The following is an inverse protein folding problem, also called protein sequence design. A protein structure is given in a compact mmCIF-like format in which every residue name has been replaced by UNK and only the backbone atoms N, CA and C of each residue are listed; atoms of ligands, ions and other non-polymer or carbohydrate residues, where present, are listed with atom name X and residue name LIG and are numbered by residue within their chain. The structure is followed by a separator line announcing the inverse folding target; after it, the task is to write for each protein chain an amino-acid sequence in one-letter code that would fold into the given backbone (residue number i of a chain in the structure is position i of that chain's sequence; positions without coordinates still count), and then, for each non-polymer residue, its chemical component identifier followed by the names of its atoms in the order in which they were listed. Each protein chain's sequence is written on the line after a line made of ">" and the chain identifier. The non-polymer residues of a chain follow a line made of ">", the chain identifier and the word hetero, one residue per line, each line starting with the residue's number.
data_IF_552959076579
#
_entry.id   IF_552959076579
#
_cell.length_a   1.000
_cell.length_b   1.000
_cell.length_c   1.000
_cell.angle_alpha   90.00
_cell.angle_beta   90.00
_cell.angle_gamma   90.00
#
_symmetry.space_group_name_H-M   'P 1'
#
loop_
_entity.id
_entity.type
_entity.pdbx_description
1 polymer ?
#
# COMPACT_ATOMS: atom_id res chain seq x y z
N UNK A 1 26.72 -70.56 -67.17
CA UNK A 1 26.61 -69.35 -66.09
C UNK A 1 25.31 -69.70 -65.92
N UNK A 2 25.05 -69.57 -64.64
CA UNK A 2 23.83 -69.59 -63.74
C UNK A 2 23.23 -68.02 -63.72
N UNK A 3 22.48 -67.48 -64.49
CA UNK A 3 22.45 -65.67 -64.59
C UNK A 3 21.40 -66.04 -63.33
N UNK A 4 20.55 -66.89 -62.87
CA UNK A 4 19.61 -66.72 -61.62
C UNK A 4 20.59 -66.74 -60.57
N UNK A 5 21.38 -67.54 -60.18
CA UNK A 5 22.53 -67.60 -59.64
C UNK A 5 23.00 -65.68 -58.82
N UNK A 6 23.52 -65.55 -59.91
CA UNK A 6 24.29 -64.24 -60.13
C UNK A 6 22.61 -63.06 -59.43
N UNK A 7 22.04 -62.91 -60.18
CA UNK A 7 20.38 -62.09 -59.71
C UNK A 7 20.22 -62.00 -58.30
N UNK A 8 20.06 -63.58 -57.57
CA UNK A 8 20.03 -63.75 -56.28
C UNK A 8 20.74 -63.26 -55.62
N UNK A 9 22.52 -63.64 -55.70
CA UNK A 9 23.22 -63.07 -55.13
C UNK A 9 23.54 -61.15 -55.21
N UNK A 10 22.98 -60.54 -55.96
CA UNK A 10 22.67 -58.94 -56.04
C UNK A 10 22.01 -58.45 -55.15
N UNK A 11 20.58 -59.05 -55.21
CA UNK A 11 19.44 -59.12 -53.98
C UNK A 11 19.96 -59.29 -52.94
N UNK A 12 20.86 -59.96 -52.95
CA UNK A 12 20.89 -60.32 -51.60
C UNK A 12 22.30 -59.02 -50.87
N UNK A 13 23.13 -58.58 -51.53
CA UNK A 13 24.20 -57.75 -51.32
C UNK A 13 23.27 -56.47 -50.65
N UNK A 14 22.34 -55.96 -52.26
CA UNK A 14 21.62 -54.84 -51.81
C UNK A 14 20.48 -55.27 -50.90
N UNK A 15 20.24 -56.26 -50.29
CA UNK A 15 19.40 -56.23 -49.00
C UNK A 15 19.99 -56.25 -47.72
N UNK A 16 21.20 -56.62 -48.01
CA UNK A 16 22.17 -56.65 -46.82
C UNK A 16 22.96 -54.78 -46.38
N UNK A 17 23.26 -54.51 -47.51
CA UNK A 17 23.69 -52.86 -47.34
C UNK A 17 22.34 -51.70 -47.20
N UNK A 18 21.00 -52.41 -47.54
CA UNK A 18 19.97 -51.13 -46.62
C UNK A 18 19.45 -51.56 -45.24
N UNK A 19 20.18 -52.83 -45.01
CA UNK A 19 19.71 -52.92 -43.30
C UNK A 19 19.56 -52.18 -42.44
N UNK A 20 21.02 -51.67 -42.41
CA UNK A 20 21.57 -50.81 -41.74
C UNK A 20 21.28 -49.19 -41.41
N UNK A 21 21.29 -48.55 -43.21
CA UNK A 21 20.20 -47.09 -42.86
C UNK A 21 18.88 -47.05 -42.84
N UNK A 22 18.01 -47.89 -43.42
CA UNK A 22 16.64 -48.34 -42.83
C UNK A 22 16.60 -48.48 -40.98
N UNK A 23 17.63 -49.48 -40.53
CA UNK A 23 17.09 -49.52 -39.30
C UNK A 23 17.42 -47.69 -38.41
N UNK A 24 18.36 -46.95 -38.85
CA UNK A 24 18.48 -45.93 -38.26
C UNK A 24 17.12 -44.96 -38.99
N UNK A 25 16.84 -45.18 -40.00
CA UNK A 25 15.57 -43.92 -40.32
C UNK A 25 14.31 -44.46 -39.56
N UNK A 26 14.51 -45.79 -38.98
CA UNK A 26 13.64 -46.14 -38.40
C UNK A 26 13.25 -45.71 -36.47
N UNK A 27 14.74 -45.93 -36.34
CA UNK A 27 15.22 -44.83 -35.00
C UNK A 27 14.71 -43.92 -34.97
N UNK A 28 15.37 -42.83 -35.99
CA UNK A 28 15.26 -41.39 -36.00
C UNK A 28 13.73 -40.73 -35.85
N UNK A 29 13.09 -41.69 -36.70
CA UNK A 29 11.23 -41.35 -37.00
C UNK A 29 10.87 -41.36 -35.72
N UNK A 30 11.25 -42.54 -34.63
CA UNK A 30 10.74 -42.86 -33.23
C UNK A 30 11.40 -42.02 -32.80
N UNK A 31 12.33 -41.71 -32.32
CA UNK A 31 12.56 -40.73 -31.64
C UNK A 31 12.57 -39.34 -31.71
N UNK A 32 12.15 -38.63 -33.20
CA UNK A 32 11.42 -37.58 -33.46
C UNK A 32 10.15 -37.88 -32.73
N UNK A 33 9.16 -38.45 -32.76
CA UNK A 33 8.09 -38.64 -32.48
C UNK A 33 7.96 -38.32 -30.80
N UNK A 34 8.75 -39.35 -30.23
CA UNK A 34 8.95 -39.72 -28.86
C UNK A 34 9.18 -37.82 -28.17
N UNK A 35 10.17 -36.65 -29.60
CA UNK A 35 10.13 -36.14 -28.33
C UNK A 35 9.16 -34.98 -28.87
N UNK A 36 8.33 -35.05 -30.58
CA UNK A 36 7.25 -34.59 -30.84
C UNK A 36 6.07 -34.57 -29.47
N UNK A 37 6.04 -35.92 -29.07
CA UNK A 37 5.32 -36.13 -27.71
C UNK A 37 6.07 -35.24 -26.69
N UNK A 38 6.76 -35.37 -26.20
CA UNK A 38 7.17 -34.49 -24.64
C UNK A 38 7.22 -33.51 -25.03
N UNK A 39 7.10 -32.37 -26.13
CA UNK A 39 7.06 -31.01 -26.35
C UNK A 39 5.32 -30.84 -26.03
N UNK A 40 4.36 -31.78 -26.66
CA UNK A 40 3.15 -31.65 -26.24
C UNK A 40 2.85 -31.73 -24.79
N UNK A 41 3.11 -32.75 -24.22
CA UNK A 41 3.55 -32.73 -22.38
C UNK A 41 3.78 -31.84 -21.70
N UNK A 42 4.75 -31.71 -22.49
CA UNK A 42 5.49 -30.19 -21.47
C UNK A 42 4.67 -29.22 -22.09
N UNK A 43 3.63 -28.43 -22.86
CA UNK A 43 3.12 -27.79 -23.30
C UNK A 43 1.69 -27.92 -22.56
N UNK A 44 1.07 -28.70 -22.02
CA UNK A 44 0.08 -28.93 -21.12
C UNK A 44 0.44 -28.81 -20.04
N UNK A 45 1.59 -29.60 -19.19
CA UNK A 45 2.40 -29.43 -17.90
C UNK A 45 2.48 -27.67 -17.66
N UNK A 46 2.55 -27.20 -18.55
CA UNK A 46 3.18 -25.93 -18.44
C UNK A 46 1.73 -24.89 -18.36
N UNK A 47 0.70 -25.16 -19.33
CA UNK A 47 -0.65 -24.64 -18.54
C UNK A 47 -1.37 -24.68 -17.33
N UNK A 48 -0.92 -26.31 -16.90
CA UNK A 48 -1.37 -26.54 -15.93
C UNK A 48 -0.91 -25.81 -14.49
N UNK A 49 0.65 -25.56 -15.08
CA UNK A 49 1.63 -24.92 -13.54
C UNK A 49 0.92 -23.67 -13.77
N UNK A 50 0.57 -22.73 -14.89
CA UNK A 50 0.50 -21.56 -14.82
C UNK A 50 -0.87 -21.28 -13.99
N UNK A 51 -1.87 -22.10 -14.53
CA UNK A 51 -2.93 -22.14 -14.03
C UNK A 51 -3.01 -22.32 -12.56
N UNK A 52 -2.28 -22.90 -11.93
CA UNK A 52 -1.99 -23.28 -10.64
C UNK A 52 -1.38 -22.86 -9.89
N UNK A 53 -0.12 -21.24 -9.87
CA UNK A 53 0.10 -20.62 -9.92
C UNK A 53 -0.70 -19.66 -9.58
N UNK A 54 -1.52 -19.32 -10.65
CA UNK A 54 -2.70 -18.25 -10.22
C UNK A 54 -4.04 -18.43 -9.27
N UNK A 55 -4.10 -19.82 -9.86
CA UNK A 55 -5.25 -20.01 -7.93
C UNK A 55 -4.63 -20.26 -6.69
N UNK A 56 -3.59 -20.61 -6.77
CA UNK A 56 -2.34 -20.62 -5.06
C UNK A 56 -2.95 -19.09 -4.97
N UNK A 57 -2.61 -18.33 -5.27
CA UNK A 57 -2.49 -16.79 -4.70
C UNK A 57 -3.59 -15.96 -5.05
N UNK A 58 -4.71 -16.41 -5.41
CA UNK A 58 -6.02 -15.83 -5.57
C UNK A 58 -6.35 -15.42 -4.74
N UNK A 59 -6.54 -16.48 -3.48
CA UNK A 59 -7.27 -16.03 -2.50
C UNK A 59 -6.44 -14.77 -1.60
N UNK A 60 -5.18 -15.34 -1.62
CA UNK A 60 -4.52 -14.21 -0.57
C UNK A 60 -4.71 -12.56 -1.35
N UNK A 61 -4.17 -12.56 -3.22
CA UNK A 61 -4.18 -11.29 -3.68
C UNK A 61 -5.90 -10.78 -3.51
N UNK A 62 -6.68 -11.27 -3.38
CA UNK A 62 -8.17 -11.06 -3.31
C UNK A 62 -8.32 -10.37 -1.60
N UNK A 63 -8.25 -11.68 -0.79
CA UNK A 63 -8.49 -10.93 0.29
C UNK A 63 -7.36 -9.10 0.96
N UNK A 64 -6.40 -9.35 0.70
CA UNK A 64 -5.54 -7.85 0.76
C UNK A 64 -6.50 -7.34 0.13
N UNK A 65 -6.50 -7.34 -1.23
CA UNK A 65 -7.46 -5.93 -1.68
C UNK A 65 -8.79 -5.54 -0.88
N UNK A 66 -9.23 -6.42 -0.33
CA UNK A 66 -10.82 -6.61 0.17
C UNK A 66 -10.13 -5.88 1.44
N UNK A 67 -8.93 -6.54 2.40
CA UNK A 67 -8.50 -5.30 4.06
C UNK A 67 -8.44 -4.08 3.00
N UNK A 68 -7.54 -3.76 2.00
CA UNK A 68 -7.20 -2.30 1.49
C UNK A 68 -8.43 -1.99 1.39
N UNK A 69 -9.50 -2.09 0.63
CA UNK A 69 -10.80 -1.31 0.11
C UNK A 69 -11.26 -1.30 1.35
N UNK A 70 -11.32 -1.97 2.46
CA UNK A 70 -12.43 -1.51 3.19
C UNK A 70 -11.57 -0.60 4.22
N UNK A 71 -9.82 -0.49 4.55
CA UNK A 71 -9.18 0.40 4.84
C UNK A 71 -9.78 2.03 4.51
N UNK A 72 -9.86 1.57 3.00
CA UNK A 72 -10.13 3.13 2.28
C UNK A 72 -11.03 4.09 2.87
N UNK A 73 -12.51 3.20 2.95
CA UNK A 73 -13.68 2.96 2.88
C UNK A 73 -13.73 3.97 4.65
N UNK A 74 -13.06 3.37 5.26
CA UNK A 74 -13.06 3.43 6.63
C UNK A 74 -12.41 5.12 7.22
N UNK A 75 -11.14 5.25 6.14
CA UNK A 75 -10.53 6.37 6.32
C UNK A 75 -10.83 7.51 5.19
N UNK A 76 -11.86 7.27 4.72
CA UNK A 76 -12.66 8.21 4.05
C UNK A 76 -13.96 8.83 4.96
N UNK A 77 -14.62 7.79 6.03
CA UNK A 77 -15.57 7.69 6.82
C UNK A 77 -15.22 8.99 7.69
N UNK A 78 -13.87 8.11 8.33
CA UNK A 78 -13.17 9.23 9.76
C UNK A 78 -12.94 10.85 8.89
N UNK A 79 -12.66 10.91 7.89
CA UNK A 79 -12.24 11.99 7.04
C UNK A 79 -13.26 13.26 6.89
N UNK A 80 -14.71 12.35 6.80
CA UNK A 80 -16.22 13.26 6.83
C UNK A 80 -16.21 13.37 8.42
N UNK A 81 -16.74 12.67 9.15
CA UNK A 81 -16.40 12.64 10.64
C UNK A 81 -15.21 14.09 11.19
N UNK A 82 -14.10 14.44 10.50
CA UNK A 82 -13.24 15.18 11.31
C UNK A 82 -13.86 16.28 10.40
N UNK A 83 -14.09 16.30 8.95
CA UNK A 83 -14.64 17.59 8.52
C UNK A 83 -15.88 18.44 9.07
N UNK A 84 -16.85 16.88 9.91
CA UNK A 84 -17.98 17.46 10.91
C UNK A 84 -17.59 17.90 11.80
N UNK A 85 -16.96 17.50 12.79
CA UNK A 85 -16.02 17.81 14.23
C UNK A 85 -15.46 19.46 14.12
N UNK A 86 -14.86 19.55 13.08
CA UNK A 86 -14.17 21.06 12.21
C UNK A 86 -15.53 22.28 12.14
N UNK A 87 -16.20 21.81 12.03
CA UNK A 87 -17.33 22.79 11.59
C UNK A 87 -17.58 23.19 13.09
N UNK A 88 -18.28 22.08 13.68
CA UNK A 88 -18.86 22.11 15.38
C UNK A 88 -17.74 22.74 15.89
N UNK A 89 -16.71 22.15 16.14
CA UNK A 89 -15.09 23.36 17.12
C UNK A 89 -15.68 24.56 16.13
N UNK A 90 -15.62 25.33 15.33
CA UNK A 90 -15.27 26.43 14.53
C UNK A 90 -16.70 27.24 14.87
N UNK A 91 -18.10 26.75 15.17
CA UNK A 91 -19.18 27.03 15.90
C UNK A 91 -18.93 27.31 16.96
N UNK A 92 -18.88 26.31 18.02
CA UNK A 92 -18.83 26.51 19.40
C UNK A 92 -17.35 27.32 20.15
N UNK A 93 -16.52 28.07 19.20
CA UNK A 93 -15.54 28.80 19.40
C UNK A 93 -16.39 30.07 19.22
N UNK A 94 -17.38 30.45 18.15
CA UNK A 94 -17.57 31.58 17.70
C UNK A 94 -18.68 31.78 19.03
N UNK A 95 -19.63 30.73 19.43
CA UNK A 95 -20.40 31.03 20.72
C UNK A 95 -19.39 31.51 21.72
N UNK A 96 -18.36 31.20 21.90
CA UNK A 96 -17.82 31.09 23.07
C UNK A 96 -17.36 32.59 23.10
N UNK A 97 -16.72 33.34 21.61
CA UNK A 97 -16.71 34.76 21.80
C UNK A 97 -17.80 35.70 21.70
N UNK A 98 -19.11 35.15 21.29
CA UNK A 98 -19.91 36.01 21.38
C UNK A 98 -20.49 35.92 23.06
N UNK A 99 -19.80 35.26 23.83
CA UNK A 99 -20.50 34.97 25.06
C UNK A 99 -19.47 35.69 25.63
N UNK A 100 -18.09 35.60 25.71
CA UNK A 100 -17.26 36.75 25.97
C UNK A 100 -17.80 38.49 25.87
N UNK A 101 -18.10 38.50 24.59
CA UNK A 101 -18.25 39.99 24.06
C UNK A 101 -19.50 40.15 24.79
N UNK A 102 -20.47 39.55 25.38
CA UNK A 102 -22.05 39.70 25.93
C UNK A 102 -21.32 39.85 27.54
N UNK A 103 -20.55 39.51 28.44
CA UNK A 103 -20.44 39.07 29.19
C UNK A 103 -19.43 40.55 29.36
N UNK A 104 -18.58 41.22 28.68
CA UNK A 104 -17.49 41.74 28.87
C UNK A 104 -18.74 43.73 28.75
N UNK A 105 -19.86 43.33 27.70
CA UNK A 105 -20.57 44.13 27.92
C UNK A 105 -21.67 44.59 28.97
N UNK A 106 -22.01 43.72 29.60
CA UNK A 106 -22.87 43.96 30.91
C UNK A 106 -22.16 44.08 31.89
N UNK A 107 -20.35 43.89 32.00
CA UNK A 107 -20.11 44.15 32.98
C UNK A 107 -19.59 45.61 33.09
N UNK A 108 -19.09 46.37 31.69
CA UNK A 108 -19.35 47.44 31.89
C UNK A 108 -20.24 48.27 31.97
N UNK A 109 -21.41 48.14 31.94
CA UNK A 109 -22.81 48.81 32.51
C UNK A 109 -22.76 48.87 33.67
N UNK A 110 -22.94 47.28 34.17
CA UNK A 110 -22.89 47.01 35.79
C UNK A 110 -21.52 48.09 36.65
N UNK A 111 -20.41 48.30 35.97
CA UNK A 111 -19.21 49.13 36.14
C UNK A 111 -19.80 50.76 36.41
N UNK A 112 -20.32 50.96 34.85
CA UNK A 112 -20.84 51.99 34.80
C UNK A 112 -22.28 52.68 36.50
N UNK A 113 -22.87 52.11 36.22
CA UNK A 113 -23.87 51.63 37.48
C UNK A 113 -23.81 52.44 38.62
N UNK A 114 -22.61 51.31 38.87
CA UNK A 114 -21.82 51.59 40.31
C UNK A 114 -21.31 52.79 40.55
N UNK A 115 -19.99 53.14 39.79
CA UNK A 115 -19.82 54.44 39.58
C UNK A 115 -20.76 55.30 39.79
N UNK A 116 -21.56 55.28 39.34
CA UNK A 116 -23.09 56.09 38.99
C UNK A 116 -23.45 56.47 40.82
N UNK A 117 -23.77 55.44 41.19
CA UNK A 117 -24.30 54.98 42.43
C UNK A 117 -23.67 55.32 43.80
N UNK A 118 -22.15 55.83 43.50
CA UNK A 118 -21.35 55.91 44.37
C UNK A 118 -20.87 57.58 44.21
N UNK A 119 -21.08 57.82 42.84
CA UNK A 119 -20.46 59.25 42.85
C UNK A 119 -22.42 60.34 43.94
N UNK A 120 -23.62 59.55 43.23
CA UNK A 120 -24.56 59.44 44.14
C UNK A 120 -24.55 59.87 45.65
N UNK A 121 -23.77 58.59 46.12
CA UNK A 121 -23.69 58.37 47.63
C UNK A 121 -22.43 59.18 47.97
N UNK A 122 -21.47 60.02 47.35
CA UNK A 122 -20.47 61.10 47.83
C UNK A 122 -21.58 62.35 48.01
N UNK A 123 -21.81 62.42 46.49
CA UNK A 123 -22.93 63.92 46.76
C UNK A 123 -23.84 64.23 47.92
N UNK A 124 -24.83 62.99 48.26
CA UNK A 124 -25.72 62.74 49.31
C UNK A 124 -24.88 62.94 50.34
N UNK A 125 -23.76 62.59 50.77
CA UNK A 125 -22.76 62.48 51.78
C UNK A 125 -22.24 64.01 51.86
N UNK A 126 -21.95 64.60 50.79
CA UNK A 126 -21.79 65.63 50.67
C UNK A 126 -22.50 66.96 51.25
N UNK A 127 -23.66 66.69 50.31
CA UNK A 127 -24.76 67.49 50.96
C UNK A 127 -25.24 66.93 52.32
N UNK A 128 -25.30 66.06 53.02
CA UNK A 128 -26.02 65.78 54.09
C UNK A 128 -24.54 66.23 54.86
N UNK A 129 -23.08 66.29 54.62
CA UNK A 129 -22.10 67.18 55.33
C UNK A 129 -22.39 68.38 55.61
N UNK A 130 -22.85 69.32 54.50
CA UNK A 130 -22.91 70.57 54.81
C UNK A 130 -24.77 70.56 55.46
N UNK A 131 -25.67 70.46 55.15
CA UNK A 131 -26.81 70.51 56.04
C UNK A 131 -26.87 70.05 57.46
N UNK A 132 -26.32 68.86 57.98
CA UNK A 132 -26.13 68.22 59.37
C UNK A 132 -25.13 69.67 59.86
N UNK A 133 -23.56 69.36 59.37
CA UNK A 133 -22.66 69.80 60.25
C UNK A 133 -22.59 71.81 60.00
N UNK A 134 -23.67 72.03 59.02
CA UNK A 134 -23.35 73.51 58.54
C UNK A 134 -22.35 73.84 57.83
N UNK A 135 -22.00 74.50 56.71
CA UNK A 135 -20.46 75.46 56.29
C UNK A 135 -19.42 75.36 57.65
N UNK A 136 -18.33 75.05 57.90
CA UNK A 136 -17.15 75.31 58.33
C UNK A 136 -16.84 76.57 57.62
N UNK A 137 -16.93 77.52 57.82
CA UNK A 137 -16.65 78.74 57.64
C UNK A 137 -14.85 78.96 57.50
N UNK A 138 -14.54 79.19 56.76
CA UNK A 138 -13.83 80.32 55.97
C UNK A 138 -13.29 80.32 54.32
N UNK A 139 -14.32 81.27 53.64
CA UNK A 139 -13.85 82.43 52.74
C UNK A 139 -14.84 83.41 52.87
N UNK A 140 -14.20 84.38 52.78
CA UNK A 140 -14.95 86.22 52.76
C UNK A 140 -15.98 86.19 51.81
N UNK A 141 -17.16 87.11 52.81
CA UNK A 141 -17.90 87.28 51.64
C UNK A 141 -17.65 88.83 51.15
N UNK A 142 -17.94 88.63 50.11
CA UNK A 142 -18.00 89.82 49.12
C UNK A 142 -18.93 89.55 48.41
N UNK A 143 -19.97 90.65 48.61
CA UNK A 143 -21.29 91.12 48.35
C UNK A 143 -21.78 90.61 47.24
N UNK A 144 -22.54 90.56 47.02
CA UNK A 144 -23.92 91.02 46.10
C UNK A 144 -23.82 90.61 44.67
N UNK A 145 -24.37 89.87 44.16
CA UNK A 145 -25.89 90.39 43.17
C UNK A 145 -26.48 89.03 42.74
N UNK A 146 -28.22 89.60 43.33
CA UNK A 146 -29.30 89.14 43.56
C UNK A 146 -29.94 89.29 41.75
N UNK A 147 -30.30 88.48 41.47
CA UNK A 147 -31.32 88.28 40.26
C UNK A 147 -30.35 88.01 38.82
N UNK A 148 -31.03 86.89 38.82
CA UNK A 148 -32.08 86.08 37.75
C UNK A 148 -32.60 84.59 37.48
N UNK A 149 -34.01 84.70 37.46
CA UNK A 149 -34.72 83.55 37.16
C UNK A 149 -34.63 82.56 36.49
N UNK A 150 -34.50 81.07 37.50
CA UNK A 150 -34.81 79.82 36.67
C UNK A 150 -35.48 79.16 38.08
N UNK A 151 -36.50 78.95 37.93
CA UNK A 151 -37.80 77.91 38.66
C UNK A 151 -37.15 76.59 38.29
N UNK A 152 -36.40 75.96 38.85
CA UNK A 152 -36.11 74.77 38.98
C UNK A 152 -37.39 73.79 40.24
N UNK A 153 -38.35 73.46 39.49
CA UNK A 153 -39.82 72.54 40.37
C UNK A 153 -39.30 71.53 40.92
N UNK A 154 -38.62 71.54 42.14
CA UNK A 154 -39.18 70.14 43.43
C UNK A 154 -40.10 69.25 42.82
N UNK A 155 -40.40 68.35 42.60
CA UNK A 155 -41.33 67.18 42.68
C UNK A 155 -41.49 67.07 44.35
N UNK A 156 -42.58 67.68 45.04
CA UNK A 156 -43.30 67.50 46.26
C UNK A 156 -44.16 65.69 45.92
N UNK A 157 -43.19 65.26 46.87
CA UNK A 157 -43.34 63.53 47.62
C UNK A 157 -42.69 63.18 48.78
N UNK A 158 -44.14 63.15 49.58
CA UNK A 158 -44.11 62.80 50.81
C UNK A 158 -43.42 61.64 51.21
N UNK A 159 -41.94 61.33 50.86
CA UNK A 159 -41.18 60.14 50.84
C UNK A 159 -40.24 60.25 52.44
N UNK A 160 -40.63 61.94 52.94
CA UNK A 160 -39.11 61.64 53.87
C UNK A 160 -39.46 61.06 55.30
N UNK A 161 -41.09 61.07 55.56
CA UNK A 161 -41.75 60.87 56.97
C UNK A 161 -41.62 59.28 57.08
N UNK A 162 -41.60 58.40 55.75
CA UNK A 162 -41.04 57.11 55.89
C UNK A 162 -39.92 56.67 55.81
N UNK A 163 -39.01 57.28 55.69
CA UNK A 163 -37.47 56.86 55.16
C UNK A 163 -36.79 57.12 57.17
N UNK A 164 -37.70 58.48 57.97
CA UNK A 164 -37.29 58.58 59.47
C UNK A 164 -37.85 57.17 60.20
N UNK A 165 -38.62 56.90 59.95
CA UNK A 165 -39.36 55.47 60.55
C UNK A 165 -38.55 54.44 60.32
N UNK A 166 -38.27 54.44 59.05
CA UNK A 166 -37.40 53.06 58.67
C UNK A 166 -36.00 53.15 59.06
N UNK A 167 -35.23 54.13 59.40
CA UNK A 167 -34.09 54.36 60.21
C UNK A 167 -34.06 54.27 61.42
N UNK A 168 -35.16 54.90 61.95
CA UNK A 168 -35.04 54.44 63.40
C UNK A 168 -35.28 53.43 63.85
N UNK A 169 -36.09 52.29 62.46
CA UNK A 169 -36.59 50.79 62.81
C UNK A 169 -34.98 50.03 62.99
N UNK A 170 -33.99 50.37 61.61
CA UNK A 170 -32.91 49.86 62.25
C UNK A 170 -32.02 50.15 62.85
N UNK A 171 -32.27 51.33 63.09
CA UNK A 171 -31.47 51.88 64.71
C UNK A 171 -31.77 51.00 65.63
N UNK A 172 -33.09 50.34 65.74
CA UNK A 172 -33.84 49.37 67.11
C UNK A 172 -33.35 48.34 66.92
N UNK A 173 -32.79 47.84 65.69
CA UNK A 173 -32.56 46.26 65.34
C UNK A 173 -30.99 46.60 65.80
N UNK A 174 -30.52 47.26 65.07
CA UNK A 174 -28.35 47.45 65.54
C UNK A 174 -28.61 47.62 66.83
N UNK A 175 -29.48 48.45 67.87
CA UNK A 175 -28.83 48.48 69.34
C UNK A 175 -29.23 47.36 69.89
N UNK A 176 -30.39 46.50 69.24
CA UNK A 176 -30.71 45.13 70.36
C UNK A 176 -29.68 43.93 69.93
N UNK A 177 -29.36 43.85 68.50
CA UNK A 177 -28.53 43.11 68.21
C UNK A 177 -26.77 43.27 69.20
N UNK A 178 -26.76 44.46 69.08
CA UNK A 178 -25.36 45.25 69.99
C UNK A 178 -25.58 45.33 71.06
N UNK A 179 -26.74 45.15 72.08
CA UNK A 179 -26.53 45.42 73.53
C UNK A 179 -26.91 43.68 74.14
N UNK A 180 -26.74 42.66 73.25
CA UNK A 180 -26.56 41.12 73.89
C UNK A 180 -25.40 40.29 73.58
N UNK A 181 -24.27 40.77 72.51
CA UNK A 181 -23.65 40.40 71.78
C UNK A 181 -21.76 40.79 72.48
N UNK A 182 -21.68 40.35 73.32
CA UNK A 182 -20.51 40.64 74.68
C UNK A 182 -19.51 41.31 73.89
N UNK A 183 -19.16 42.34 74.52
CA UNK A 183 -18.15 43.30 74.22
C UNK A 183 -16.40 42.47 74.05
N UNK A 184 -16.59 41.10 74.74
CA UNK A 184 -15.80 40.02 74.73
C UNK A 184 -15.23 39.53 73.34
N UNK A 185 -16.53 39.47 72.92
CA UNK A 185 -16.48 38.06 71.41
C UNK A 185 -15.92 39.51 70.25
N UNK A 186 -16.35 41.14 70.91
CA UNK A 186 -15.54 42.13 69.74
C UNK A 186 -13.89 42.11 70.02
N UNK A 187 -13.60 41.72 71.19
CA UNK A 187 -12.03 41.79 71.47
C UNK A 187 -11.66 40.62 70.87
N UNK A 188 -12.12 39.46 71.20
CA UNK A 188 -11.81 38.43 70.55
C UNK A 188 -11.63 38.59 69.12
N UNK A 189 -12.79 39.14 67.89
CA UNK A 189 -12.51 39.08 66.70
C UNK A 189 -11.44 40.15 66.13
N UNK A 190 -11.19 41.32 67.29
CA UNK A 190 -10.41 42.02 67.19
C UNK A 190 -8.47 41.79 67.32
N UNK A 191 -8.30 41.03 68.62
CA UNK A 191 -7.39 40.26 68.47
C UNK A 191 -6.55 39.14 67.35
N UNK A 192 -7.79 38.59 66.72
CA UNK A 192 -8.00 37.71 65.96
C UNK A 192 -7.65 38.14 64.08
N UNK A 193 -7.89 39.38 64.29
CA UNK A 193 -7.60 40.40 63.32
C UNK A 193 -5.93 40.62 63.20
N UNK A 194 -5.83 41.38 64.14
CA UNK A 194 -4.48 41.82 64.51
C UNK A 194 -3.57 40.85 64.63
N UNK A 195 -3.76 40.03 65.16
CA UNK A 195 -3.19 38.54 64.76
C UNK A 195 -2.53 38.04 63.64
N UNK A 196 -3.78 37.97 62.58
CA UNK A 196 -3.42 37.63 60.99
C UNK A 196 -2.85 38.83 59.99
N UNK A 197 -3.01 40.52 60.10
CA UNK A 197 -1.96 41.34 59.92
C UNK A 197 -0.81 41.22 60.32
N UNK A 198 -0.23 40.83 61.62
CA UNK A 198 1.17 40.56 61.97
C UNK A 198 1.51 39.35 61.13
N UNK A 199 0.66 37.93 60.87
CA UNK A 199 1.18 37.36 60.08
C UNK A 199 1.32 37.39 58.78
N UNK A 200 0.76 37.96 57.49
CA UNK A 200 0.94 38.79 57.06
C UNK A 200 1.80 39.45 56.19
N UNK A 201 2.15 40.17 57.47
CA UNK A 201 3.63 41.08 57.53
C UNK A 201 4.85 40.32 57.72
N UNK A 202 4.66 39.08 58.12
CA UNK A 202 5.66 38.37 58.24
C UNK A 202 6.08 37.49 57.54
N UNK A 203 4.74 37.32 56.52
CA UNK A 203 4.97 36.45 55.19
C UNK A 203 5.36 37.07 54.03
N UNK A 204 5.04 38.72 54.27
CA UNK A 204 5.37 39.37 52.83
C UNK A 204 6.92 39.67 53.30
N UNK A 205 7.54 39.86 54.58
CA UNK A 205 9.09 40.10 54.86
C UNK A 205 9.79 39.15 54.65
N UNK A 206 9.19 37.68 54.51
CA UNK A 206 10.26 36.58 53.80
C UNK A 206 9.78 36.66 52.36
N UNK A 207 9.16 36.69 51.77
CA UNK A 207 9.21 36.60 50.32
C UNK A 207 9.83 38.07 49.44
N UNK A 208 9.86 39.24 50.22
CA UNK A 208 10.80 39.86 49.75
C UNK A 208 12.45 39.62 50.08
N UNK A 209 12.91 38.54 50.55
CA UNK A 209 14.10 38.27 51.54
C UNK A 209 14.22 37.24 50.42
N UNK A 210 13.85 36.70 49.33
CA UNK A 210 14.05 35.74 48.58
C UNK A 210 13.90 36.14 47.48
N UNK A 211 13.75 37.42 46.64
CA UNK A 211 13.43 37.23 45.47
C UNK A 211 14.70 39.01 44.83
N UNK A 212 15.70 39.20 45.63
CA UNK A 212 16.52 40.13 45.65
C UNK A 212 17.92 39.44 44.65
N UNK A 213 18.13 38.49 44.68
CA UNK A 213 19.08 38.04 43.58
C UNK A 213 18.86 37.73 42.32
N UNK A 214 18.65 38.21 40.87
CA UNK A 214 18.74 37.89 39.84
C UNK A 214 18.14 39.14 38.96
N UNK A 215 18.52 40.04 38.10
CA UNK A 215 18.36 40.77 36.73
C UNK A 215 17.86 41.85 37.06
N UNK A 216 18.76 42.73 37.42
CA UNK A 216 19.44 43.85 36.72
C UNK A 216 19.74 43.59 35.06
N UNK A 217 19.24 43.31 34.33
CA UNK A 217 19.39 43.58 32.67
C UNK A 217 18.69 43.54 32.03
N UNK A 218 17.76 44.48 31.40
CA UNK A 218 16.49 44.29 30.25
C UNK A 218 15.44 45.48 30.84
N UNK A 219 15.81 46.54 30.99
CA UNK A 219 15.21 48.27 30.90
C UNK A 219 15.37 48.54 29.46
N UNK A 220 14.59 48.26 28.91
CA UNK A 220 13.69 49.71 27.38
C UNK A 220 13.48 48.52 26.05
N UNK A 221 12.19 48.22 26.16
CA UNK A 221 11.16 48.06 25.09
C UNK A 221 9.75 48.16 25.24
N UNK A 222 9.45 48.25 27.03
CA UNK A 222 7.71 47.56 27.66
C UNK A 222 7.62 49.11 27.88
N UNK A 223 6.84 49.97 27.38
CA UNK A 223 5.79 51.21 27.76
C UNK A 223 4.63 51.22 26.31
N UNK A 224 4.65 50.06 25.86
CA UNK A 224 3.21 50.12 24.99
C UNK A 224 2.49 48.64 25.55
N UNK A 225 2.66 48.31 26.47
CA UNK A 225 1.78 47.53 26.94
C UNK A 225 1.45 46.92 28.34
N UNK A 226 1.24 47.97 28.86
CA UNK A 226 0.79 48.51 30.27
C UNK A 226 -0.82 49.02 30.60
N UNK A 227 -1.10 48.53 29.01
CA UNK A 227 -2.89 47.85 29.88
C UNK A 227 -3.36 46.64 29.64
N UNK A 228 -2.82 46.12 30.54
CA UNK A 228 -2.90 44.31 31.47
C UNK A 228 -4.39 45.04 31.33
N UNK A 229 -5.58 44.66 30.79
CA UNK A 229 -7.14 44.28 31.11
C UNK A 229 -7.34 44.01 32.08
N UNK A 230 -7.77 44.38 32.93
CA UNK A 230 -7.98 43.72 34.37
C UNK A 230 -9.06 42.79 34.05
N UNK A 231 -9.60 42.41 32.85
CA UNK A 231 -10.27 41.18 32.26
C UNK A 231 -9.73 39.91 32.30
N UNK A 232 -8.35 40.16 32.55
CA UNK A 232 -7.82 38.72 32.81
C UNK A 232 -7.66 37.82 33.53
N UNK A 233 -8.25 38.84 34.72
CA UNK A 233 -8.68 38.16 36.35
C UNK A 233 -10.36 38.13 36.68
N UNK A 234 -10.64 37.63 35.41
CA UNK A 234 -12.11 37.40 35.86
C UNK A 234 -12.49 35.65 35.98
N UNK A 235 -12.85 34.54 36.49
CA UNK A 235 -13.54 33.81 36.52
C UNK A 235 -14.27 33.64 35.26
N UNK A 236 -13.64 32.95 34.31
CA UNK A 236 -14.24 32.30 33.17
C UNK A 236 -14.58 30.87 33.73
N UNK A 237 -16.08 30.79 33.90
CA UNK A 237 -16.01 29.42 34.62
C UNK A 237 -15.57 28.50 33.58
N UNK A 238 -14.40 27.98 33.70
CA UNK A 238 -13.34 26.73 33.27
C UNK A 238 -14.80 24.96 32.79
N UNK A 239 -15.49 25.57 33.76
CA UNK A 239 -16.73 24.49 33.79
C UNK A 239 -17.98 25.47 32.92
N UNK A 240 -17.90 26.48 32.20
CA UNK A 240 -18.82 26.28 31.59
C UNK A 240 -19.32 25.39 30.28
N UNK A 241 -20.74 25.06 30.14
CA UNK A 241 -21.03 24.15 29.16
C UNK A 241 -20.19 24.33 27.58
N UNK A 242 -20.15 25.73 27.14
CA UNK A 242 -19.43 25.70 26.17
C UNK A 242 -17.89 25.27 25.92
N UNK A 243 -16.97 25.51 26.63
CA UNK A 243 -15.69 25.29 26.85
C UNK A 243 -15.74 23.27 27.27
N UNK A 244 -16.34 23.02 27.93
CA UNK A 244 -16.69 21.44 28.42
C UNK A 244 -16.77 21.09 27.02
N UNK A 245 -18.05 21.44 26.33
CA UNK A 245 -18.45 20.80 24.97
C UNK A 245 -17.16 21.29 24.04
N UNK A 246 -16.36 22.05 23.94
CA UNK A 246 -15.24 22.48 22.95
C UNK A 246 -14.06 21.57 23.05
N UNK A 247 -13.78 21.17 24.55
CA UNK A 247 -13.32 20.80 25.11
C UNK A 247 -13.37 18.87 24.91
N UNK A 248 -14.16 18.11 25.04
CA UNK A 248 -14.83 16.90 24.25
C UNK A 248 -15.04 17.06 22.48
N UNK A 249 -15.24 18.15 22.18
CA UNK A 249 -14.60 18.05 20.81
C UNK A 249 -13.94 17.78 20.26
N UNK A 250 -12.39 18.77 20.91
CA UNK A 250 -11.17 18.82 20.46
C UNK A 250 -10.94 17.01 20.77
N UNK A 251 -11.10 16.75 22.09
CA UNK A 251 -10.85 15.34 22.69
C UNK A 251 -11.16 13.97 21.38
N UNK A 252 -12.29 14.61 20.96
CA UNK A 252 -12.46 13.64 19.43
C UNK A 252 -11.95 13.58 18.40
N UNK A 253 -11.80 14.77 18.37
CA UNK A 253 -11.28 15.17 17.32
C UNK A 253 -9.73 14.27 16.86
N UNK A 254 -9.18 14.88 18.28
CA UNK A 254 -7.51 14.53 17.91
C UNK A 254 -7.21 12.66 18.30
N UNK A 255 -8.69 12.20 19.01
CA UNK A 255 -8.51 10.61 18.80
C UNK A 255 -8.96 10.10 17.97
N UNK A 256 -9.61 10.58 16.67
CA UNK A 256 -10.08 10.26 15.18
C UNK A 256 -8.79 10.50 14.24
N UNK A 257 -8.26 11.57 14.48
CA UNK A 257 -7.23 11.95 13.84
C UNK A 257 -5.73 10.91 14.00
N UNK A 258 -5.42 10.17 15.47
CA UNK A 258 -4.72 9.21 15.63
C UNK A 258 -5.21 8.63 15.35
N UNK A 259 -6.35 7.33 15.00
CA UNK A 259 -6.91 6.13 14.40
C UNK A 259 -6.11 6.77 13.01
N UNK A 260 -6.72 8.07 12.45
CA UNK A 260 -6.69 7.62 10.98
C UNK A 260 -5.35 7.61 10.64
N UNK A 261 -4.31 8.36 11.19
CA UNK A 261 -2.86 7.94 11.28
C UNK A 261 -2.39 6.83 11.41
N UNK A 262 -2.80 6.05 11.99
CA UNK A 262 -2.49 4.77 12.77
C UNK A 262 -3.67 3.92 11.36
N UNK A 263 -4.30 4.23 10.78
CA UNK A 263 -5.24 3.43 9.64
C UNK A 263 -4.38 3.65 8.22
N UNK A 264 -3.44 4.83 8.67
CA UNK A 264 -2.68 4.97 6.85
C UNK A 264 -1.58 4.20 7.08
N UNK A 265 -1.02 3.69 8.39
CA UNK A 265 0.30 3.68 8.47
C UNK A 265 0.13 1.92 8.10
N UNK A 266 -1.11 1.14 8.40
CA UNK A 266 -1.93 -0.04 7.63
C UNK A 266 -1.91 -0.14 6.92
N UNK A 267 -2.80 0.95 5.73
CA UNK A 267 -3.21 1.03 4.91
C UNK A 267 -1.78 0.61 3.80
N UNK A 268 -0.44 1.02 4.15
CA UNK A 268 0.52 1.64 3.12
C UNK A 268 1.15 0.24 3.69
N UNK A 269 1.36 -0.34 5.12
CA UNK A 269 1.90 -1.67 5.34
C UNK A 269 1.29 -2.75 3.87
N UNK A 270 -0.01 -2.84 4.13
CA UNK A 270 -1.05 -3.96 3.24
C UNK A 270 -0.81 -3.55 1.79
N UNK A 271 -0.75 -2.27 1.19
CA UNK A 271 -0.37 -1.91 0.08
C UNK A 271 0.75 -2.18 -0.29
N UNK A 272 2.09 -2.49 0.60
CA UNK A 272 3.92 -3.30 0.12
C UNK A 272 3.56 -4.77 0.18
N UNK A 273 2.22 -5.36 1.04
CA UNK A 273 2.60 -6.40 1.72
C UNK A 273 1.53 -7.04 -0.19
N UNK A 274 0.84 -6.45 -0.95
CA UNK A 274 -0.15 -6.66 -1.79
C UNK A 274 1.11 -6.38 -3.21
N UNK A 275 1.93 -5.45 -3.36
CA UNK A 275 2.85 -5.28 -4.62
C UNK A 275 4.40 -6.58 -4.43
N UNK A 276 4.57 -6.64 -2.79
CA UNK A 276 5.53 -7.28 -2.84
C UNK A 276 4.77 -8.85 -3.24
N UNK A 277 3.87 -8.93 -2.90
CA UNK A 277 3.38 -10.57 -3.31
C UNK A 277 2.88 -10.45 -4.94
N UNK A 278 2.34 -9.52 -5.96
CA UNK A 278 2.24 -9.36 -7.08
C UNK A 278 3.37 -9.93 -7.94
N UNK A 279 4.64 -9.08 -7.23
CA UNK A 279 5.79 -8.87 -7.87
C UNK A 279 6.36 -10.63 -7.84
N UNK A 280 6.28 -11.23 -6.60
CA UNK A 280 6.38 -12.76 -6.58
C UNK A 280 5.72 -13.51 -7.10
N UNK A 281 4.39 -13.00 -7.73
CA UNK A 281 4.04 -14.03 -8.77
C UNK A 281 4.33 -14.05 -10.26
N UNK A 282 4.81 -12.82 -10.36
CA UNK A 282 5.29 -12.53 -12.07
C UNK A 282 6.58 -12.79 -12.08
N UNK A 283 7.51 -12.79 -10.59
CA UNK A 283 8.65 -13.51 -10.90
C UNK A 283 8.70 -14.99 -11.15
N UNK A 284 7.72 -15.73 -10.54
CA UNK A 284 7.36 -17.00 -10.62
C UNK A 284 7.18 -17.59 -12.03
N UNK A 285 5.68 -16.97 -12.65
CA UNK A 285 5.55 -16.82 -13.75
C UNK A 285 6.72 -16.89 -15.06
N UNK A 286 7.31 -15.93 -14.57
CA UNK A 286 8.74 -15.36 -15.78
C UNK A 286 9.55 -16.40 -15.72
N UNK A 287 9.90 -17.46 -14.66
CA UNK A 287 10.86 -18.51 -14.47
C UNK A 287 10.14 -19.45 -14.90
N UNK A 288 8.60 -20.06 -15.19
CA UNK A 288 8.00 -20.53 -15.22
C UNK A 288 8.36 -20.80 -16.95
N UNK A 289 7.85 -19.37 -17.49
CA UNK A 289 7.71 -19.04 -18.77
C UNK A 289 9.51 -19.47 -19.73
N UNK A 290 10.39 -18.62 -18.85
CA UNK A 290 11.79 -19.07 -19.20
C UNK A 290 12.50 -20.59 -19.56
N UNK A 291 11.55 -21.02 -18.28
CA UNK A 291 12.08 -22.75 -18.52
C UNK A 291 11.57 -23.42 -19.58
N UNK A 292 10.20 -23.03 -19.69
CA UNK A 292 9.19 -23.75 -20.86
C UNK A 292 10.03 -23.05 -22.19
N UNK A 293 10.49 -21.98 -22.31
CA UNK A 293 11.04 -21.37 -23.64
C UNK A 293 12.37 -22.70 -23.55
N UNK A 294 12.97 -22.31 -23.31
CA UNK A 294 14.48 -22.86 -23.07
C UNK A 294 14.23 -24.45 -23.40
N UNK A 295 13.34 -25.30 -22.90
CA UNK A 295 13.23 -26.54 -23.13
C UNK A 295 12.86 -26.40 -24.54
N UNK A 296 11.71 -26.08 -24.58
CA UNK A 296 10.81 -26.07 -26.34
C UNK A 296 12.10 -25.65 -27.53
N UNK A 297 12.48 -24.76 -27.17
CA UNK A 297 13.80 -24.43 -28.04
C UNK A 297 15.17 -25.15 -28.32
N UNK A 298 15.32 -26.20 -27.24
CA UNK A 298 16.70 -27.46 -26.74
C UNK A 298 15.87 -28.58 -27.92
N UNK A 299 14.38 -28.55 -27.47
CA UNK A 299 13.81 -30.16 -28.46
C UNK A 299 13.30 -29.69 -29.86
N UNK A 300 13.32 -28.39 -30.10
CA UNK A 300 13.09 -28.15 -31.94
C UNK A 300 14.76 -28.19 -32.22
N UNK A 301 15.95 -27.92 -31.77
CA UNK A 301 17.24 -27.79 -32.19
C UNK A 301 17.22 -29.48 -32.45
N UNK A 302 17.01 -30.34 -31.03
CA UNK A 302 17.35 -31.80 -31.46
C UNK A 302 16.44 -32.30 -32.83
N UNK A 303 15.31 -32.05 -32.78
CA UNK A 303 14.21 -32.60 -34.04
C UNK A 303 14.88 -32.27 -35.48
N UNK A 304 15.33 -30.68 -35.51
CA UNK A 304 16.41 -30.51 -36.63
C UNK A 304 16.88 -31.02 -37.08
N UNK A 305 18.18 -31.15 -36.04
CA UNK A 305 19.30 -32.19 -35.90
C UNK A 305 19.22 -33.66 -36.34
N UNK A 306 18.17 -34.54 -35.94
CA UNK A 306 17.54 -35.64 -36.06
C UNK A 306 16.85 -35.51 -37.26
N UNK A 307 16.34 -34.65 -37.93
CA UNK A 307 15.63 -34.71 -38.98
C UNK A 307 16.91 -34.29 -40.49
N UNK A 308 17.80 -33.38 -40.23
CA UNK A 308 18.56 -33.43 -41.15
C UNK A 308 19.64 -34.57 -41.03
N UNK A 309 19.89 -35.40 -40.09
CA UNK A 309 20.08 -36.89 -39.81
C UNK A 309 19.20 -37.86 -41.11
N UNK A 310 18.15 -37.95 -40.50
CA UNK A 310 16.93 -38.71 -41.21
C UNK A 310 16.56 -38.40 -42.74
N UNK A 311 17.44 -37.03 -43.59
CA UNK A 311 16.81 -36.77 -44.57
C UNK A 311 18.22 -37.41 -45.50
N UNK A 312 19.63 -37.20 -44.67
CA UNK A 312 20.81 -38.13 -44.99
C UNK A 312 20.60 -39.72 -45.37
N UNK A 313 20.36 -40.42 -44.57
CA UNK A 313 20.18 -41.79 -44.52
C UNK A 313 18.84 -41.93 -45.21
N UNK A 314 17.85 -40.73 -45.68
CA UNK A 314 16.69 -41.77 -47.06
C UNK A 314 17.52 -41.34 -48.00
N UNK A 315 18.77 -40.04 -48.30
CA UNK A 315 19.59 -40.40 -49.33
C UNK A 315 20.10 -41.17 -49.86
N UNK A 316 20.94 -41.90 -48.89
CA UNK A 316 21.70 -43.22 -49.01
C UNK A 316 21.15 -44.20 -49.18
N UNK A 317 19.68 -44.36 -48.93
CA UNK A 317 18.78 -45.32 -48.88
C UNK A 317 18.61 -45.47 -50.78
N UNK A 318 17.81 -44.20 -51.08
CA UNK A 318 17.51 -43.85 -52.20
C UNK A 318 18.81 -43.94 -53.63
N UNK A 319 19.95 -43.21 -53.29
CA UNK A 319 21.22 -43.97 -53.97
C UNK A 319 21.53 -45.52 -53.94
N UNK A 320 21.27 -45.88 -52.69
CA UNK A 320 21.23 -47.67 -52.93
C UNK A 320 20.29 -48.14 -53.89
N UNK A 321 19.39 -47.87 -54.06
CA UNK A 321 17.91 -47.83 -54.85
C UNK A 321 18.37 -47.86 -56.71
N UNK A 322 19.27 -46.87 -56.75
CA UNK A 322 19.41 -46.23 -57.57
C UNK A 322 20.48 -47.36 -58.46
N UNK A 323 21.47 -47.69 -56.96
CA UNK A 323 23.17 -48.65 -57.63
C UNK A 323 21.92 -49.95 -58.20
N UNK A 324 21.37 -50.26 -57.18
CA UNK A 324 20.48 -51.81 -57.54
C UNK A 324 20.08 -51.71 -58.65
N UNK A 325 19.19 -50.70 -59.02
CA UNK A 325 19.05 -50.79 -60.40
C UNK A 325 19.59 -50.84 -62.27
N UNK A 326 20.39 -49.94 -61.22
CA UNK A 326 21.94 -49.65 -62.38
C UNK A 326 22.19 -51.03 -62.73
N UNK A 327 23.04 -51.46 -61.24
CA UNK A 327 23.62 -52.85 -61.71
C UNK A 327 22.48 -54.40 -62.26
N UNK A 328 21.82 -54.48 -61.71
CA UNK A 328 20.41 -55.42 -62.22
C UNK A 328 20.01 -55.79 -63.88
N UNK A 329 20.33 -54.10 -64.24
CA UNK A 329 19.89 -53.64 -65.59
C UNK A 329 21.25 -54.20 -66.23
N UNK A 330 22.56 -53.86 -65.73
CA UNK A 330 23.97 -54.47 -66.48
C UNK A 330 23.76 -55.62 -66.30
N UNK A 331 23.44 -56.58 -65.80
CA UNK A 331 23.03 -58.07 -65.75
C UNK A 331 21.76 -58.66 -66.76
N UNK A 332 21.11 -57.98 -66.68
CA UNK A 332 20.30 -57.99 -67.51
C UNK A 332 20.89 -58.14 -69.20
N UNK A 333 21.26 -56.60 -69.08
CA UNK A 333 21.75 -56.60 -70.61
C UNK A 333 23.42 -58.28 -70.81
N UNK A 334 23.93 -58.12 -70.02
CA UNK A 334 25.31 -59.29 -70.08
C UNK A 334 24.32 -60.98 -70.16
N UNK A 335 23.40 -60.93 -69.43
CA UNK A 335 23.01 -62.32 -69.90
C UNK A 335 22.19 -62.16 -70.90
N UNK A 336 21.44 -61.32 -72.06
CA UNK A 336 20.81 -60.94 -73.15
C UNK A 336 22.21 -61.32 -74.39
N UNK A 337 23.34 -60.68 -74.17
CA UNK A 337 24.15 -60.71 -74.82
C UNK A 337 24.90 -62.03 -75.04
N UNK A 338 25.01 -62.91 -73.88
CA UNK A 338 25.46 -64.08 -73.68
C UNK A 338 24.84 -65.21 -74.10
N UNK A 339 23.12 -64.90 -74.19
CA UNK A 339 22.35 -65.77 -74.56
C UNK A 339 22.23 -65.92 -76.35
N UNK A 340 22.05 -64.88 -76.51
CA UNK A 340 22.85 -63.96 -78.29
C UNK A 340 24.00 -65.32 -78.27
N UNK A 341 25.13 -65.01 -77.70
CA UNK A 341 26.17 -65.48 -78.68
C UNK A 341 25.85 -66.74 -78.14
N UNK A 342 25.19 -67.36 -77.73
CA UNK A 342 25.20 -69.24 -77.66
C UNK A 342 24.03 -69.33 -78.08
N UNK A 343 22.91 -68.80 -78.80
CA UNK A 343 21.92 -68.98 -79.83
C UNK A 343 23.13 -69.18 -81.28
N UNK A 344 23.47 -68.27 -81.41
CA UNK A 344 25.09 -68.03 -82.60
C UNK A 344 25.70 -69.70 -82.49
N UNK A 345 26.17 -70.05 -81.37
CA UNK A 345 27.05 -70.95 -81.50
C UNK A 345 26.41 -72.46 -81.57
N UNK A 346 25.26 -71.92 -80.93
CA UNK A 346 24.11 -73.59 -81.09
C UNK A 346 23.92 -73.82 -82.50
N UNK A 347 23.55 -72.76 -83.45
CA UNK A 347 23.74 -72.55 -84.60
C UNK A 347 25.31 -72.98 -85.65
N UNK A 348 26.11 -72.39 -85.04
CA UNK A 348 28.00 -73.00 -85.87
C UNK A 348 27.40 -74.66 -85.37
N UNK A 349 27.28 -75.01 -83.87
CA UNK A 349 27.54 -76.98 -83.74
C UNK A 349 26.74 -77.40 -84.45
N UNK A 350 25.50 -76.73 -84.83
CA UNK A 350 24.21 -77.49 -85.73
C UNK A 350 24.96 -77.58 -86.95
N UNK A 351 25.39 -76.94 -87.97
CA UNK A 351 26.26 -76.83 -88.84
C UNK A 351 27.34 -77.94 -88.98
N UNK A 352 28.13 -77.92 -87.99
CA UNK A 352 29.07 -78.38 -87.81
C UNK A 352 29.04 -80.62 -87.73
N UNK A 353 27.53 -80.43 -87.35
CA UNK A 353 27.10 -81.73 -87.06
C UNK A 353 27.73 -83.08 -86.02
N UNK A 354 28.28 -82.02 -84.92
CA UNK A 354 28.59 -82.26 -83.76
C UNK A 354 27.23 -82.59 -82.74
N UNK A 355 26.15 -83.39 -83.26
CA UNK A 355 25.27 -83.78 -82.62
C UNK A 355 25.29 -84.64 -81.86
N UNK A 356 26.43 -85.14 -81.06
CA UNK A 356 26.97 -86.22 -79.90
C UNK A 356 25.78 -86.06 -78.98
N UNK A 357 24.63 -87.20 -79.37
CA UNK A 357 23.57 -87.54 -77.87
C UNK A 357 24.75 -87.85 -76.91
N UNK A 358 25.17 -87.10 -75.71
CA UNK A 358 25.94 -87.79 -74.76
C UNK A 358 24.86 -88.57 -74.12
N UNK A 359 24.22 -90.00 -74.58
CA UNK A 359 23.74 -90.89 -73.82
C UNK A 359 24.92 -91.62 -72.96
N UNK A 360 24.55 -91.41 -71.40
CA UNK A 360 24.94 -91.74 -70.45
C UNK A 360 24.44 -92.98 -70.12
N UNK A 361 25.31 -93.92 -70.94
CA UNK A 361 25.42 -95.36 -70.74
C UNK A 361 26.47 -95.99 -71.78
N UNK A 362 27.36 -96.36 -71.47
CA UNK A 362 28.95 -97.15 -71.85
C UNK A 362 30.37 -96.56 -72.67
N UNK A 363 30.85 -96.89 -71.88
CA UNK A 363 32.09 -96.51 -71.76
C UNK A 363 32.93 -96.73 -73.32
N UNK A 364 33.75 -96.09 -73.65
CA UNK A 364 35.09 -96.14 -74.50
C UNK A 364 36.08 -95.15 -74.24
N UNK A 365 37.25 -95.60 -73.36
CA UNK A 365 38.55 -96.36 -73.98
C UNK A 365 38.54 -96.09 -75.87
N UNK A 366 38.96 -94.56 -75.86
CA UNK A 366 39.69 -94.46 -77.14
C UNK A 366 41.53 -94.69 -77.60
N UNK A 367 42.12 -95.58 -76.63
CA UNK A 367 43.37 -95.58 -76.67
C UNK A 367 44.24 -96.68 -77.19
N UNK A 368 43.04 -98.23 -77.47
CA UNK A 368 43.38 -99.61 -76.65
C UNK A 368 43.23 -99.99 -78.02
N UNK A 369 43.59 -99.57 -79.68
CA UNK A 369 43.91 -99.96 -81.05
C UNK A 369 45.16 -99.77 -81.41
N UNK A 370 46.53 -99.83 -81.64
CA UNK A 370 47.07 -99.81 -82.32
C UNK A 370 48.33 -100.97 -82.37
N UNK A 371 48.45 -102.12 -83.16
CA UNK A 371 49.22 -103.13 -83.52
C UNK A 371 49.46 -102.62 -84.90
N UNK A 372 50.69 -102.71 -85.23
CA UNK A 372 51.68 -103.18 -85.90
C UNK A 372 52.92 -102.52 -86.42
N UNK A 373 53.69 -103.02 -85.89
CA UNK A 373 55.29 -102.79 -87.04
C UNK A 373 56.25 -103.96 -86.10
N UNK A 374 56.32 -105.02 -86.80
CA UNK A 374 57.86 -105.50 -86.84
C UNK A 374 58.27 -105.63 -87.81
N UNK A 375 59.64 -105.49 -87.63
CA UNK A 375 60.94 -105.83 -88.27
C UNK A 375 62.03 -106.01 -87.29
N UNK A 376 61.76 -107.67 -87.69
CA UNK A 376 63.17 -108.21 -87.29
C UNK A 376 64.39 -108.13 -86.85
N UNK A 377 64.63 -108.97 -85.74
CA UNK A 377 65.74 -110.08 -84.89
C UNK A 377 65.26 -111.33 -84.95
N UNK A 378 66.00 -112.05 -85.96
CA UNK A 378 65.86 -113.82 -86.28
C UNK A 378 64.84 -114.11 -86.86
#
# INVERSE_FOLDING_TARGET
>A
MNTESDQNKLLQKFKNLRKEPQKQVDYLTNAINDIEENLIRNKESYKIQMQKIDQLFRANVNDLNEQINQLKNDLEIQSLHLKQIEKWLKATRGWILIRKYLYKQKYRKWKMELLRTHYHIEDAYEAFNKTVFGNEANHPIWKVCTNSLATVQYPTSNNWINEQSWLHYRKQIIESQLSTKNKDEIKCIQHRLRSRKITQQIFNHHSNRESHENNEDYVDEINESKQQDELTNYPYSINHPLHIHEQQLMNTFNQIKTVQYLNLIELNEKENDLHSLLTHIRNLKFDLDNEYTKYTQMSFNEIDEKKQQLINFSKVLDELEEEEAVEFNNLIIKARKTNETRIVLKKELKYLRISQNINAIHRFTYFDYRYNLPLCKL
#
